data_IF_326859042357
#
_entry.id   IF_326859042357
#
_cell.length_a   1.000
_cell.length_b   1.000
_cell.length_c   1.000
_cell.angle_alpha   90.00
_cell.angle_beta   90.00
_cell.angle_gamma   90.00
#
_symmetry.space_group_name_H-M   'P 1'
#
loop_
_entity.id
_entity.type
_entity.pdbx_description
1 polymer ?
#
# COMPACT_ATOMS: atom_id res chain seq x y z
N UNK A 1 -18.25 8.43 8.07
CA UNK A 1 -16.80 9.33 7.66
C UNK A 1 -15.77 8.48 7.39
N UNK A 2 -15.08 8.64 6.69
CA UNK A 2 -13.77 7.88 6.51
C UNK A 2 -12.90 8.70 7.40
N UNK A 3 -11.89 7.76 8.04
CA UNK A 3 -11.14 7.71 8.97
C UNK A 3 -9.90 7.08 8.31
N UNK A 4 -8.49 8.08 8.65
CA UNK A 4 -7.14 7.14 7.91
C UNK A 4 -6.31 7.49 9.00
N UNK A 5 -6.05 6.58 9.81
CA UNK A 5 -5.06 6.75 11.00
C UNK A 5 -3.80 5.84 10.68
N UNK A 6 -2.66 6.46 11.37
CA UNK A 6 -1.39 5.29 11.60
C UNK A 6 -2.02 4.36 12.92
N UNK A 7 -1.68 3.06 11.92
CA UNK A 7 -1.71 1.79 12.75
C UNK A 7 -1.11 1.91 13.84
N UNK A 8 -2.24 1.39 15.41
CA UNK A 8 -1.80 0.86 16.27
C UNK A 8 -1.46 -0.15 17.04
N UNK A 9 -1.06 -0.72 18.00
CA UNK A 9 -1.40 -2.00 18.88
C UNK A 9 -2.80 -2.39 18.69
N UNK A 10 -3.75 -1.77 18.72
CA UNK A 10 -5.02 -2.14 18.96
C UNK A 10 -5.78 -2.51 17.72
N UNK A 11 -5.20 -2.97 16.53
CA UNK A 11 -5.53 -2.63 15.25
C UNK A 11 -5.33 -3.89 14.68
N UNK A 12 -3.89 -4.00 15.37
CA UNK A 12 -3.29 -5.72 14.70
C UNK A 12 -4.34 -6.83 14.41
N UNK A 13 -5.53 -6.99 15.42
CA UNK A 13 -6.35 -8.05 15.31
C UNK A 13 -7.27 -7.89 13.80
N UNK A 14 -7.35 -6.82 13.12
CA UNK A 14 -7.85 -6.15 12.13
C UNK A 14 -7.15 -6.58 10.94
N UNK A 15 -6.02 -6.07 11.51
CA UNK A 15 -4.72 -6.67 9.54
C UNK A 15 -4.60 -7.57 9.90
N UNK A 16 -4.53 -8.66 10.95
CA UNK A 16 -4.52 -9.84 11.06
C UNK A 16 -5.92 -10.88 10.32
N UNK A 17 -7.09 -10.27 10.46
CA UNK A 17 -8.07 -10.94 9.60
C UNK A 17 -8.18 -10.19 8.39
N UNK A 18 -7.76 -8.80 8.22
CA UNK A 18 -7.97 -8.47 6.70
C UNK A 18 -6.70 -9.50 5.99
N UNK A 19 -5.49 -9.68 6.28
CA UNK A 19 -4.42 -10.80 5.48
C UNK A 19 -5.10 -12.06 5.24
N UNK A 20 -5.57 -12.68 6.29
CA UNK A 20 -6.37 -13.96 6.42
C UNK A 20 -7.30 -14.18 5.32
N UNK A 21 -7.83 -13.05 4.78
CA UNK A 21 -8.66 -13.11 3.69
C UNK A 21 -8.41 -12.75 2.42
N UNK A 22 -8.55 -14.11 1.89
CA UNK A 22 -7.97 -14.83 0.38
C UNK A 22 -8.65 -13.94 -0.75
N UNK A 23 -10.10 -13.52 -0.62
CA UNK A 23 -10.14 -11.97 -1.89
C UNK A 23 -10.09 -10.90 -1.57
N UNK A 24 -8.89 -10.65 -0.53
CA UNK A 24 -7.86 -9.55 -0.62
C UNK A 24 -6.83 -9.46 -0.97
N UNK A 25 -6.11 -11.02 -0.43
CA UNK A 25 -4.71 -11.24 -0.91
C UNK A 25 -4.84 -12.26 -1.97
N UNK A 26 -5.26 -12.20 -3.18
CA UNK A 26 -5.06 -13.32 -4.28
C UNK A 26 -4.41 -12.18 -4.93
N UNK A 27 -4.63 -11.36 -5.28
CA UNK A 27 -3.37 -10.22 -6.27
C UNK A 27 -2.24 -10.48 -5.90
N UNK A 28 -1.81 -10.40 -4.57
CA UNK A 28 -0.64 -10.79 -3.96
C UNK A 28 0.25 -12.10 -3.99
N UNK A 29 -0.59 -12.73 -4.25
CA UNK A 29 -0.09 -14.55 -4.52
C UNK A 29 -0.41 -14.82 -2.93
N UNK A 30 -1.68 -14.57 -2.28
CA UNK A 30 -2.31 -15.13 -1.22
C UNK A 30 -3.92 -15.74 -1.53
N UNK A 31 -4.31 -16.51 -2.56
CA UNK A 31 -5.70 -16.81 -3.09
C UNK A 31 -6.53 -17.32 -1.45
N UNK A 32 -5.62 -17.88 -1.11
CA UNK A 32 -6.20 -18.44 0.37
C UNK A 32 -6.08 -17.38 1.75
N UNK A 33 -5.55 -16.63 1.36
CA UNK A 33 -5.35 -15.57 2.25
C UNK A 33 -3.76 -15.98 2.84
N UNK A 34 -3.79 -14.86 3.87
CA UNK A 34 -1.75 -15.36 4.20
C UNK A 34 -2.23 -15.12 6.00
N UNK A 35 -1.89 -16.58 6.69
CA UNK A 35 -2.16 -16.54 8.02
C UNK A 35 -1.30 -16.48 9.09
N UNK A 36 -1.22 -15.42 9.80
CA UNK A 36 -0.01 -15.12 10.19
C UNK A 36 -0.86 -15.27 12.12
N UNK A 37 0.63 -15.94 12.74
CA UNK A 37 -0.22 -15.88 13.98
C UNK A 37 -0.26 -14.85 14.80
N UNK A 38 -0.39 -14.86 15.92
CA UNK A 38 -0.12 -13.46 17.34
C UNK A 38 0.87 -12.61 16.98
N UNK A 39 2.30 -14.02 17.26
CA UNK A 39 3.38 -13.72 17.29
C UNK A 39 3.52 -12.96 16.49
N UNK A 40 3.91 -13.55 15.37
CA UNK A 40 3.80 -13.02 14.07
C UNK A 40 3.59 -11.55 13.96
N UNK A 41 2.28 -10.79 13.82
CA UNK A 41 1.46 -9.96 13.99
C UNK A 41 2.29 -8.83 14.86
N UNK A 42 2.61 -8.97 16.19
CA UNK A 42 3.48 -8.66 17.10
C UNK A 42 4.68 -7.87 16.54
N UNK A 43 5.30 -8.99 16.18
CA UNK A 43 7.01 -8.75 15.42
C UNK A 43 6.98 -7.40 14.07
N UNK A 44 5.62 -7.94 13.18
CA UNK A 44 5.67 -7.01 12.20
C UNK A 44 4.98 -5.87 12.43
N UNK A 45 4.04 -5.36 13.91
CA UNK A 45 3.84 -4.20 14.41
C UNK A 45 4.93 -3.38 14.75
N UNK A 46 6.37 -4.23 15.68
CA UNK A 46 7.12 -3.80 16.62
C UNK A 46 8.61 -3.08 15.13
N UNK A 47 7.81 -3.68 13.97
CA UNK A 47 9.12 -3.49 12.95
C UNK A 47 8.87 -2.34 12.10
N UNK A 48 7.10 -2.03 11.80
CA UNK A 48 6.47 -0.75 11.75
C UNK A 48 6.74 0.28 12.37
N UNK A 49 6.46 0.20 13.71
CA UNK A 49 6.72 1.09 14.76
C UNK A 49 7.93 1.51 14.96
N UNK A 50 8.85 0.40 14.88
CA UNK A 50 10.65 1.09 14.75
C UNK A 50 10.98 2.05 13.57
N UNK A 51 10.11 1.46 12.56
CA UNK A 51 10.86 2.13 11.23
C UNK A 51 10.28 3.29 10.72
N UNK A 52 8.72 4.16 11.49
CA UNK A 52 8.34 5.26 11.06
C UNK A 52 9.65 6.63 11.37
N UNK A 53 9.09 7.48 10.48
CA UNK A 53 8.10 7.53 9.58
C UNK A 53 8.62 7.28 8.18
N UNK A 54 10.08 6.51 7.95
CA UNK A 54 10.51 5.89 6.68
C UNK A 54 9.60 4.63 5.91
N UNK A 55 8.54 4.11 6.72
CA UNK A 55 7.94 3.06 6.92
C UNK A 55 6.69 3.47 7.64
N UNK A 56 5.55 3.69 6.89
CA UNK A 56 3.93 3.36 7.79
C UNK A 56 3.60 2.83 7.04
N UNK A 57 2.38 2.61 8.11
CA UNK A 57 0.91 1.96 7.89
C UNK A 57 -0.22 2.43 8.35
N UNK A 58 -1.45 2.82 7.37
CA UNK A 58 -2.54 3.43 7.99
C UNK A 58 -3.67 2.33 8.08
N UNK A 59 -4.69 2.58 9.17
CA UNK A 59 -6.05 1.62 9.22
C UNK A 59 -7.09 2.81 8.91
N UNK A 60 -7.73 1.73 7.83
CA UNK A 60 -8.54 2.47 7.46
C UNK A 60 -9.99 2.60 8.12
N UNK A 61 -10.94 3.38 8.16
CA UNK A 61 -12.40 3.25 9.09
C UNK A 61 -13.11 3.85 8.22
N UNK A 62 -14.35 3.42 8.14
CA UNK A 62 -16.09 3.89 7.90
C UNK A 62 -16.59 3.97 8.61
N UNK A 63 -16.87 5.03 9.56
CA UNK A 63 -17.93 4.88 11.16
C UNK A 63 -17.24 4.12 12.10
N UNK A 64 -16.39 3.83 11.94
CA UNK A 64 -15.98 2.68 13.20
C UNK A 64 -16.01 1.60 12.88
N UNK A 65 -16.01 1.06 11.44
CA UNK A 65 -15.68 -0.08 10.92
C UNK A 65 -14.44 -0.41 10.52
N UNK A 66 -13.48 -1.00 10.83
CA UNK A 66 -12.38 -1.64 9.86
C UNK A 66 -12.42 -1.64 8.43
N UNK A 67 -12.19 -1.19 7.10
CA UNK A 67 -12.03 -1.27 6.13
C UNK A 67 -10.96 -1.81 5.33
N UNK A 68 -10.04 -2.00 5.52
CA UNK A 68 -8.45 -1.84 5.41
C UNK A 68 -7.62 -1.36 6.03
N UNK A 69 -6.62 -1.57 4.82
CA UNK A 69 -5.02 -0.64 4.79
C UNK A 69 -4.39 0.09 4.20
N UNK A 70 -3.60 0.99 4.48
CA UNK A 70 -2.81 2.00 3.11
C UNK A 70 -1.17 1.65 3.90
N UNK A 71 -0.42 1.87 2.89
CA UNK A 71 1.18 1.60 3.38
C UNK A 71 2.17 2.40 2.51
N UNK A 72 2.88 2.74 2.88
CA UNK A 72 4.13 3.35 2.08
C UNK A 72 5.47 2.46 2.92
N UNK A 73 6.18 2.69 2.02
CA UNK A 73 8.27 2.43 2.07
C UNK A 73 9.16 3.10 1.66
N UNK A 74 9.99 3.97 1.78
CA UNK A 74 10.71 4.57 1.47
C UNK A 74 11.85 4.24 1.14
N UNK A 75 12.27 3.94 -0.29
CA UNK A 75 13.84 3.50 -0.53
C UNK A 75 14.67 4.43 -0.56
N UNK A 76 15.79 4.92 0.70
CA UNK A 76 16.76 5.49 0.82
C UNK A 76 17.70 5.63 -0.08
N UNK A 77 17.64 4.35 -0.50
CA UNK A 77 19.29 4.05 -1.73
C UNK A 77 18.66 4.04 -2.78
N UNK A 78 17.35 4.34 -3.46
CA UNK A 78 16.98 4.13 -4.83
C UNK A 78 16.36 5.92 -4.93
N UNK A 79 16.68 6.49 -4.36
CA UNK A 79 16.28 7.74 -4.77
C UNK A 79 15.28 8.74 -4.28
N UNK A 80 14.79 7.62 -3.16
CA UNK A 80 14.09 8.22 -2.18
C UNK A 80 12.21 7.82 -2.47
N UNK A 81 12.64 6.80 -3.40
CA UNK A 81 10.91 5.69 -3.98
C UNK A 81 10.35 5.54 -3.07
N UNK A 82 9.38 5.65 -2.83
CA UNK A 82 8.17 4.81 -1.85
C UNK A 82 7.15 3.80 -2.01
N UNK A 83 7.39 2.79 -2.18
CA UNK A 83 6.54 1.83 -2.64
C UNK A 83 4.99 1.97 -1.93
N UNK A 84 3.62 1.73 -2.36
CA UNK A 84 2.93 2.16 -2.33
C UNK A 84 1.96 0.76 -1.81
N UNK A 85 1.23 0.57 -1.02
CA UNK A 85 0.37 -0.52 -1.26
C UNK A 85 -1.36 -0.26 -0.54
N UNK A 86 -2.43 -0.62 -1.01
CA UNK A 86 -3.67 -0.80 -0.13
C UNK A 86 -4.11 -1.50 -0.27
N UNK A 87 -4.66 -2.07 0.70
CA UNK A 87 -5.86 -3.58 1.03
C UNK A 87 -7.21 -3.08 1.29
N UNK A 88 -7.87 -3.39 1.20
CA UNK A 88 -9.74 -3.37 1.28
C UNK A 88 -10.39 -4.63 1.57
N UNK A 89 -11.04 -4.37 2.63
CA UNK A 89 -12.19 -5.91 2.51
C UNK A 89 -13.41 -5.49 1.14
N UNK A 90 -14.04 -6.60 0.94
CA UNK A 90 -14.70 -6.50 -0.41
C UNK A 90 -16.11 -5.36 -0.12
N UNK A 91 -16.77 -5.74 1.17
CA UNK A 91 -17.64 -4.89 1.28
C UNK A 91 -17.22 -3.32 1.32
N UNK A 92 -16.12 -3.16 1.17
CA UNK A 92 -15.25 -1.19 1.43
C UNK A 92 -15.01 -0.57 0.01
N UNK A 93 -15.21 -1.90 -0.82
CA UNK A 93 -14.19 -1.65 -2.38
C UNK A 93 -15.76 -0.74 -3.31
N UNK A 94 -15.41 -0.05 -4.62
CA UNK A 94 -16.56 0.73 -5.10
C UNK A 94 -17.09 1.95 -4.45
N UNK A 95 -16.48 2.55 -3.44
CA UNK A 95 -17.59 3.12 -2.25
C UNK A 95 -16.25 4.66 -2.10
N UNK A 96 -15.25 4.81 -2.96
CA UNK A 96 -14.23 5.71 -3.14
C UNK A 96 -13.31 5.78 -2.18
N UNK A 97 -13.81 4.76 -0.76
CA UNK A 97 -12.45 4.34 0.53
C UNK A 97 -10.94 4.53 -0.33
N UNK A 98 -10.93 4.02 -1.13
CA UNK A 98 -9.53 3.55 -1.78
C UNK A 98 -8.51 5.06 -2.44
N UNK A 99 -9.49 5.60 -2.76
CA UNK A 99 -8.95 6.91 -3.61
C UNK A 99 -8.39 7.93 -1.99
N UNK A 100 -9.21 7.84 -1.28
CA UNK A 100 -8.93 8.68 -0.31
C UNK A 100 -7.86 8.45 0.75
N UNK A 101 -7.46 6.37 0.88
CA UNK A 101 -6.69 5.87 1.60
C UNK A 101 -5.71 6.42 0.96
N UNK A 102 -5.69 5.76 -0.66
CA UNK A 102 -4.25 6.55 -1.17
C UNK A 102 -3.67 8.03 -1.53
N UNK A 103 -4.75 8.93 -1.53
CA UNK A 103 -4.31 10.24 -1.54
C UNK A 103 -3.35 10.46 -0.48
N UNK A 104 -4.54 10.26 0.58
CA UNK A 104 -3.63 10.77 1.96
C UNK A 104 -2.23 9.57 2.48
N UNK A 105 -1.80 8.64 1.55
CA UNK A 105 -1.10 7.71 1.87
C UNK A 105 0.25 8.54 1.52
N UNK A 106 -0.45 8.99 -0.12
CA UNK A 106 1.00 9.92 -1.09
C UNK A 106 1.95 11.13 -0.70
N UNK A 107 0.29 11.68 -0.02
CA UNK A 107 0.50 13.15 0.50
C UNK A 107 1.72 12.99 1.96
N UNK A 108 1.92 11.90 3.04
CA UNK A 108 2.42 11.56 3.77
C UNK A 108 3.82 11.01 3.71
N UNK A 109 3.78 10.13 2.51
CA UNK A 109 5.27 9.46 1.74
C UNK A 109 5.85 11.30 1.32
N UNK A 110 5.16 11.86 0.71
CA UNK A 110 6.13 13.08 0.23
C UNK A 110 6.27 13.67 1.26
N UNK A 111 5.52 13.86 2.20
CA UNK A 111 6.13 14.89 3.78
C UNK A 111 6.85 14.16 4.00
N UNK A 112 7.50 12.89 4.27
CA UNK A 112 8.35 11.79 5.16
C UNK A 112 9.76 12.02 4.34
N UNK A 113 9.67 13.01 3.13
CA UNK A 113 10.62 12.46 2.27
C UNK A 113 10.75 11.63 0.66
N UNK A 114 10.01 11.15 0.30
CA UNK A 114 9.33 10.71 -0.79
C UNK A 114 9.69 11.48 -2.07
N UNK A 115 10.62 10.88 -2.88
CA UNK A 115 10.65 11.98 -4.20
C UNK A 115 9.48 11.76 -5.67
N UNK A 116 9.80 10.01 -5.32
CA UNK A 116 8.48 9.54 -6.19
C UNK A 116 7.72 8.02 -5.36
N UNK A 117 6.73 8.34 -5.67
CA UNK A 117 5.71 7.11 -4.98
C UNK A 117 5.10 6.27 -6.45
N UNK A 118 5.11 4.73 -6.05
CA UNK A 118 4.76 3.44 -7.26
C UNK A 118 3.92 2.81 -6.75
N UNK A 119 3.78 2.02 -7.30
CA UNK A 119 2.78 1.20 -7.55
C UNK A 119 3.17 -0.35 -8.45
N UNK A 120 2.52 -1.58 -8.63
CA UNK A 120 3.20 -2.07 -9.73
C UNK A 120 1.78 -3.26 -9.70
N UNK A 121 0.64 -3.49 -9.94
CA UNK A 121 -0.39 -3.64 -10.02
C UNK A 121 0.10 -5.17 -11.21
N UNK A 122 -0.59 -6.03 -11.15
CA UNK A 122 -0.46 -7.20 -11.60
C UNK A 122 -1.78 -6.93 -13.06
N UNK A 123 -1.08 -7.34 -14.29
CA UNK A 123 -1.97 -6.75 -15.48
C UNK A 123 -3.53 -7.35 -15.25
N UNK A 124 -3.65 -8.21 -14.95
CA UNK A 124 -5.66 -8.79 -14.30
C UNK A 124 -5.68 -8.16 -13.49
N UNK A 125 -5.59 -7.17 -12.84
CA UNK A 125 -6.19 -6.21 -12.19
C UNK A 125 -6.35 -4.74 -12.43
N UNK A 126 -7.21 -4.74 -13.41
CA UNK A 126 -7.91 -3.82 -14.24
C UNK A 126 -8.29 -2.90 -13.07
N UNK A 127 -9.37 -3.10 -11.75
CA UNK A 127 -9.65 -2.27 -11.16
C UNK A 127 -8.53 -1.07 -10.61
N UNK A 128 -8.08 -1.82 -9.79
CA UNK A 128 -6.43 -1.27 -9.36
C UNK A 128 -5.86 -0.12 -10.53
N UNK A 129 -5.42 -0.97 -11.76
CA UNK A 129 -5.21 0.00 -12.85
C UNK A 129 -5.67 1.26 -12.86
N UNK A 130 -6.63 0.96 -13.20
CA UNK A 130 -7.90 2.42 -13.53
C UNK A 130 -7.66 3.23 -12.51
N UNK A 131 -7.97 2.70 -10.77
CA UNK A 131 -7.86 3.69 -9.65
C UNK A 131 -6.56 4.67 -9.47
N UNK A 132 -5.70 3.88 -10.14
CA UNK A 132 -3.75 4.34 -10.11
C UNK A 132 -3.95 5.29 -11.57
N UNK A 133 -4.64 5.38 -12.45
CA UNK A 133 -5.03 6.30 -13.96
C UNK A 133 -5.54 7.52 -12.72
N UNK A 134 -6.58 7.36 -12.86
CA UNK A 134 -7.58 8.40 -11.88
C UNK A 134 -6.52 9.25 -10.91
N UNK A 135 -5.94 8.64 -10.38
CA UNK A 135 -4.63 9.31 -9.22
C UNK A 135 -3.59 9.78 -9.54
N UNK A 136 -3.52 9.61 -11.35
CA UNK A 136 -2.47 10.18 -11.68
C UNK A 136 -1.20 9.50 -11.59
N UNK A 137 -1.18 8.32 -11.87
CA UNK A 137 -0.08 7.65 -11.69
C UNK A 137 0.19 7.43 -13.16
N UNK A 138 1.45 7.70 -13.83
CA UNK A 138 2.11 7.35 -14.90
C UNK A 138 2.89 5.73 -15.36
N UNK A 139 2.37 4.96 -16.08
CA UNK A 139 3.31 4.22 -16.47
C UNK A 139 4.38 4.33 -17.05
N UNK A 140 5.47 3.47 -16.58
CA UNK A 140 6.99 3.84 -16.96
C UNK A 140 7.73 2.53 -16.41
N UNK A 141 8.57 2.95 -17.68
CA UNK A 141 9.71 1.62 -17.07
C UNK A 141 9.86 0.97 -15.82
N UNK A 142 9.72 0.35 -15.55
CA UNK A 142 10.11 -0.26 -13.90
C UNK A 142 11.91 -0.25 -14.04
N UNK A 143 12.35 0.43 -12.61
CA UNK A 143 13.77 0.33 -12.14
C UNK A 143 14.05 -0.95 -12.04
N UNK A 144 15.34 -0.81 -12.69
CA UNK A 144 16.29 -1.93 -12.77
C UNK A 144 16.14 -2.91 -11.51
N UNK A 145 16.66 -2.35 -10.58
CA UNK A 145 17.00 -2.60 -8.78
C UNK A 145 15.43 -3.12 -8.34
N UNK A 146 14.60 -3.19 -8.99
CA UNK A 146 12.64 -4.14 -8.82
C UNK A 146 13.13 -5.34 -9.61
N UNK A 147 13.74 -5.38 -10.41
CA UNK A 147 13.33 -6.70 -11.45
C UNK A 147 14.55 -7.53 -10.74
N UNK A 148 14.13 -9.02 -10.67
CA UNK A 148 14.99 -9.96 -10.33
C UNK A 148 16.05 -10.32 -11.46
N UNK A 149 17.20 -10.56 -10.91
CA UNK A 149 18.11 -10.58 -12.37
C UNK A 149 18.08 -11.61 -13.32
N UNK A 150 17.69 -11.51 -14.61
CA UNK A 150 17.51 -12.47 -15.05
C UNK A 150 15.62 -12.86 -15.12
N UNK A 151 14.87 -12.16 -15.13
CA UNK A 151 13.74 -11.92 -15.18
C UNK A 151 12.95 -10.66 -15.96
N UNK A 152 12.13 -11.10 -16.56
CA UNK A 152 11.03 -9.94 -16.89
C UNK A 152 9.97 -9.77 -16.46
N UNK A 153 9.80 -8.39 -16.40
CA UNK A 153 8.56 -7.41 -15.39
C UNK A 153 7.28 -7.97 -15.85
N UNK A 154 6.93 -8.99 -14.57
CA UNK A 154 5.08 -9.51 -14.54
C UNK A 154 4.41 -8.64 -14.02
N UNK A 155 4.48 -7.37 -13.97
CA UNK A 155 3.24 -6.35 -13.19
C UNK A 155 4.05 -5.17 -14.09
N UNK A 156 2.89 -4.26 -13.88
CA UNK A 156 2.91 -2.80 -14.49
C UNK A 156 2.83 -1.90 -13.56
N UNK A 157 4.26 -1.28 -13.85
CA UNK A 157 5.24 -0.41 -13.16
C UNK A 157 4.44 1.29 -13.30
N UNK A 158 4.01 1.86 -12.46
CA UNK A 158 2.96 3.07 -12.23
C UNK A 158 3.78 3.95 -11.28
N UNK A 159 4.42 5.51 -11.28
CA UNK A 159 4.49 6.24 -10.26
C UNK A 159 3.68 7.80 -10.49
N UNK A 160 3.87 8.36 -9.68
CA UNK A 160 3.72 10.11 -9.63
C UNK A 160 5.20 9.97 -9.00
N UNK A 161 5.68 11.65 -9.46
CA UNK A 161 6.69 12.13 -9.14
C UNK A 161 6.06 13.63 -8.22
N UNK A 162 6.68 13.86 -7.16
CA UNK A 162 6.86 14.86 -6.09
C UNK A 162 6.65 16.38 -6.89
N UNK A 163 5.83 17.22 -6.96
CA UNK A 163 5.89 18.43 -8.01
C UNK A 163 6.74 19.20 -7.14
N UNK A 164 8.17 20.00 -8.03
CA UNK A 164 9.10 20.89 -7.16
C UNK A 164 7.44 22.37 -7.92
N UNK A 165 7.78 23.06 -6.67
CA UNK A 165 7.68 23.98 -6.27
C UNK A 165 8.69 25.04 -7.06
N UNK A 166 8.60 25.68 -7.94
CA UNK A 166 9.76 26.78 -8.47
C UNK A 166 9.54 27.93 -8.12
#
# INVERSE_FOLDING_TARGET
MIEIKETTINDIKDVQRLWADGDVMCFVGFPDGLHQNDDDMQDWFRWIDSNRPKINHYSVFEDGVYCGESFYEIDKEHGNSAALDIKLFDFARGRGIATKALSYTIEEAFRNGAEIVWVDPVPGNAKAIALYDRLGFKREKMPDHLIEEGEEPVSIYMEIRKKRIC
#
